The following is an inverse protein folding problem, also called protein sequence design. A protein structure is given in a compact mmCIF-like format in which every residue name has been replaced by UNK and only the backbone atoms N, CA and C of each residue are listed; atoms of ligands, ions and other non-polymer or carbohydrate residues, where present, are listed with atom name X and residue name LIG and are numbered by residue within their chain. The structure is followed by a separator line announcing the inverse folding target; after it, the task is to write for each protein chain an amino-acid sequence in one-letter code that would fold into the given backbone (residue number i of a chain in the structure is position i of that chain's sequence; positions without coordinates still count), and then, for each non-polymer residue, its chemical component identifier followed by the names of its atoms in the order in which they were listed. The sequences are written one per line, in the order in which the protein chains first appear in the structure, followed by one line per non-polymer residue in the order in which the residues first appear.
data_IF_488635785372
#
_entry.id   IF_488635785372
#
_cell.length_a   1.000
_cell.length_b   1.000
_cell.length_c   1.000
_cell.angle_alpha   90.00
_cell.angle_beta   90.00
_cell.angle_gamma   90.00
#
_symmetry.space_group_name_H-M   'P 1'
#
loop_
_entity.id
_entity.type
_entity.pdbx_description
1 polymer ?
#
# COMPACT_ATOMS: atom_id res chain seq x y z
N UNK A 1 14.56 -0.33 -8.08
CA UNK A 1 13.35 -0.91 -9.15
C UNK A 1 12.77 0.18 -9.55
N UNK A 2 11.82 0.97 -8.32
CA UNK A 2 10.75 2.05 -9.18
C UNK A 2 11.43 2.87 -10.02
N UNK A 3 12.59 3.29 -10.41
CA UNK A 3 13.15 3.75 -11.47
C UNK A 3 12.96 2.90 -13.24
N UNK A 4 12.98 1.40 -12.51
CA UNK A 4 12.80 0.57 -13.82
C UNK A 4 11.38 0.33 -14.49
N UNK A 5 10.82 1.16 -13.53
CA UNK A 5 8.77 0.49 -13.96
C UNK A 5 8.11 2.54 -14.51
N UNK A 6 8.70 3.23 -14.04
CA UNK A 6 8.84 4.58 -14.45
C UNK A 6 9.17 4.58 -16.19
N UNK A 7 10.66 4.14 -15.85
CA UNK A 7 11.28 4.20 -17.13
C UNK A 7 10.57 3.54 -18.22
N UNK A 8 10.07 1.96 -17.99
CA UNK A 8 9.75 1.57 -19.06
C UNK A 8 8.29 2.11 -19.91
N UNK A 9 7.43 2.34 -18.62
CA UNK A 9 6.37 3.32 -18.80
C UNK A 9 6.67 4.14 -19.52
N UNK A 10 7.47 5.21 -19.33
CA UNK A 10 8.08 6.82 -19.94
C UNK A 10 8.38 6.30 -21.68
N UNK A 11 9.38 5.18 -21.60
CA UNK A 11 9.76 4.83 -22.89
C UNK A 11 8.82 4.24 -24.25
N UNK A 12 8.25 3.43 -23.59
CA UNK A 12 7.02 2.67 -24.13
C UNK A 12 5.55 3.21 -24.72
N UNK A 13 5.59 4.52 -23.76
CA UNK A 13 4.26 5.44 -23.71
C UNK A 13 3.30 4.07 -23.45
N UNK A 14 3.07 3.01 -22.76
CA UNK A 14 2.38 2.11 -22.39
C UNK A 14 2.04 1.85 -20.89
N UNK A 15 0.92 0.99 -20.82
CA UNK A 15 0.53 0.66 -19.93
C UNK A 15 1.64 -0.83 -19.13
N UNK A 16 1.54 -1.81 -18.25
CA UNK A 16 1.73 -3.09 -17.61
C UNK A 16 1.59 -3.92 -18.82
N UNK A 17 0.12 -4.07 -19.03
CA UNK A 17 0.03 -5.45 -20.16
C UNK A 17 0.51 -5.43 -20.81
N UNK A 18 0.95 -4.22 -21.86
CA UNK A 18 1.22 -4.04 -23.26
C UNK A 18 2.87 -3.81 -22.89
N UNK A 19 3.05 -3.16 -21.92
CA UNK A 19 4.85 -2.08 -22.12
C UNK A 19 5.99 -3.00 -22.04
N UNK A 20 5.96 -4.54 -21.20
CA UNK A 20 7.04 -5.53 -21.45
C UNK A 20 6.96 -5.89 -22.77
N UNK A 21 5.63 -6.22 -23.92
CA UNK A 21 5.96 -6.72 -25.19
C UNK A 21 6.62 -5.99 -26.31
N UNK A 22 6.97 -4.52 -26.04
CA UNK A 22 7.25 -3.47 -26.62
C UNK A 22 9.03 -3.19 -26.01
N UNK A 23 9.48 -3.33 -24.85
CA UNK A 23 10.71 -3.74 -24.61
C UNK A 23 11.47 -4.65 -24.94
N UNK A 24 10.88 -5.97 -25.46
CA UNK A 24 11.23 -7.14 -25.78
C UNK A 24 9.96 -8.28 -26.17
N UNK A 25 10.33 -8.32 -27.35
CA UNK A 25 9.33 -9.16 -28.16
C UNK A 25 9.36 -10.93 -26.89
N UNK A 26 7.95 -11.25 -26.40
CA UNK A 26 8.20 -12.89 -26.14
C UNK A 26 7.87 -12.29 -24.19
N UNK A 27 7.88 -11.12 -23.74
CA UNK A 27 7.92 -10.67 -22.70
C UNK A 27 6.69 -10.13 -22.20
N UNK A 28 5.60 -10.53 -22.88
CA UNK A 28 3.98 -9.98 -22.87
C UNK A 28 3.25 -10.77 -21.47
N UNK A 29 3.69 -12.55 -21.51
CA UNK A 29 3.10 -12.97 -19.90
C UNK A 29 4.04 -12.33 -18.73
N UNK A 30 5.02 -11.50 -19.04
CA UNK A 30 5.14 -10.64 -17.65
C UNK A 30 4.30 -9.47 -17.29
N UNK A 31 4.14 -9.19 -18.29
CA UNK A 31 2.96 -7.83 -18.41
C UNK A 31 1.84 -8.44 -18.02
N UNK A 32 1.18 -9.89 -18.44
CA UNK A 32 0.00 -10.21 -17.53
C UNK A 32 -0.15 -10.34 -16.50
N UNK A 33 0.93 -10.69 -15.78
CA UNK A 33 1.08 -10.88 -14.53
C UNK A 33 1.32 -9.61 -13.90
N UNK A 34 1.81 -8.62 -14.20
CA UNK A 34 1.83 -7.49 -13.69
C UNK A 34 0.31 -6.71 -13.50
N UNK A 35 -0.14 -6.73 -14.55
CA UNK A 35 -1.63 -6.07 -15.16
C UNK A 35 -2.39 -6.85 -13.88
N UNK A 36 -2.44 -8.33 -13.75
CA UNK A 36 -3.30 -9.25 -12.46
C UNK A 36 -3.50 -8.78 -11.33
N UNK A 37 -2.07 -8.46 -10.64
CA UNK A 37 -1.48 -7.98 -9.80
C UNK A 37 -2.71 -6.47 -9.13
N UNK A 38 -2.78 -5.74 -9.89
CA UNK A 38 -3.87 -4.64 -9.17
C UNK A 38 -5.11 -4.88 -9.78
N UNK A 39 -5.41 -5.89 -10.63
CA UNK A 39 -6.82 -6.30 -10.77
C UNK A 39 -7.34 -7.15 -9.27
N UNK A 40 -6.32 -7.73 -8.69
CA UNK A 40 -6.40 -8.87 -7.90
C UNK A 40 -6.40 -7.92 -6.46
N UNK A 41 -5.71 -6.98 -6.16
CA UNK A 41 -5.79 -6.03 -5.05
C UNK A 41 -6.73 -4.97 -5.25
N UNK A 42 -7.49 -4.51 -6.33
CA UNK A 42 -8.84 -3.37 -6.00
C UNK A 42 -9.88 -3.84 -5.73
N UNK A 43 -10.32 -5.21 -5.66
CA UNK A 43 -11.67 -5.30 -4.85
C UNK A 43 -11.66 -5.62 -3.17
N UNK A 44 -10.40 -6.14 -3.10
CA UNK A 44 -10.43 -5.74 -1.43
C UNK A 44 -10.20 -4.61 -0.90
N UNK A 45 -9.07 -4.25 -1.60
CA UNK A 45 -8.44 -2.48 -1.20
C UNK A 45 -9.87 -1.56 -1.10
N UNK A 46 -10.75 -2.02 -2.31
CA UNK A 46 -12.11 -0.92 -2.02
C UNK A 46 -13.03 -1.41 -1.26
N UNK A 47 -12.70 -2.71 -0.58
CA UNK A 47 -13.91 -2.97 0.65
C UNK A 47 -12.96 -2.63 2.01
N UNK A 48 -11.49 -2.65 2.30
CA UNK A 48 -11.11 -1.77 3.27
C UNK A 48 -11.33 -0.28 2.90
N UNK A 49 -11.58 0.06 2.17
CA UNK A 49 -11.81 1.52 1.83
C UNK A 49 -12.87 2.44 2.49
N UNK A 50 -14.25 0.92 2.54
CA UNK A 50 -15.50 0.88 3.08
C UNK A 50 -15.30 0.68 4.72
N UNK A 51 -14.21 0.00 5.06
CA UNK A 51 -14.45 -0.08 6.37
C UNK A 51 -13.69 1.10 7.28
N UNK A 52 -12.80 1.85 6.35
CA UNK A 52 -12.36 3.25 6.40
C UNK A 52 -13.30 4.41 6.85
N UNK A 53 -13.94 4.01 5.51
CA UNK A 53 -15.58 5.17 5.36
C UNK A 53 -16.21 5.49 6.73
N UNK A 54 -16.45 3.62 6.99
CA UNK A 54 -17.31 3.37 7.85
C UNK A 54 -16.80 3.99 9.34
N UNK A 55 -15.58 3.57 9.57
CA UNK A 55 -14.76 4.42 10.76
C UNK A 55 -14.85 5.88 10.74
N UNK A 56 -14.33 6.50 9.77
CA UNK A 56 -14.63 7.98 9.49
C UNK A 56 -16.18 8.24 9.99
N UNK A 57 -17.15 7.97 9.57
CA UNK A 57 -18.53 8.80 9.92
C UNK A 57 -18.78 8.36 11.39
N UNK A 58 -18.28 7.59 11.83
CA UNK A 58 -18.79 6.92 13.53
C UNK A 58 -17.53 8.14 14.06
N UNK A 59 -16.85 8.58 13.41
CA UNK A 59 -16.23 9.25 14.75
C UNK A 59 -16.35 11.02 13.87
N UNK A 60 -16.23 11.08 13.13
CA UNK A 60 -17.59 12.33 12.55
C UNK A 60 -19.19 12.67 12.91
N UNK A 61 -20.12 11.22 13.56
CA UNK A 61 -20.86 11.95 14.09
C UNK A 61 -20.63 11.41 15.92
N UNK A 62 -19.66 11.84 16.46
CA UNK A 62 -19.13 11.92 17.75
C UNK A 62 -19.30 10.43 18.81
N UNK A 63 -19.77 9.41 17.59
CA UNK A 63 -19.75 8.14 18.29
C UNK A 63 -18.52 7.22 17.98
N UNK A 64 -17.79 8.03 18.28
CA UNK A 64 -16.26 7.08 18.58
C UNK A 64 -16.01 5.97 19.69
N UNK A 65 -16.65 6.04 20.72
CA UNK A 65 -16.93 5.07 21.86
C UNK A 65 -17.79 3.74 21.69
N UNK A 66 -18.49 4.02 20.52
CA UNK A 66 -19.02 2.59 19.95
C UNK A 66 -17.78 1.91 19.66
N UNK A 67 -16.86 2.53 18.52
CA UNK A 67 -16.25 2.10 17.38
C UNK A 67 -14.92 1.08 18.19
N UNK A 68 -15.31 1.67 19.72
CA UNK A 68 -14.06 0.93 20.84
C UNK A 68 -14.55 -0.19 21.43
N UNK A 69 -15.65 -0.45 21.23
CA UNK A 69 -16.33 -1.98 21.69
C UNK A 69 -15.81 -3.12 20.62
N UNK A 70 -15.39 -4.50 21.76
CA UNK A 70 -14.57 -5.53 21.35
C UNK A 70 -14.63 -5.99 20.08
N UNK A 71 -16.50 -6.39 19.97
CA UNK A 71 -17.08 -6.78 19.35
C UNK A 71 -17.31 -5.69 17.87
N UNK A 72 -17.25 -4.40 17.81
CA UNK A 72 -17.88 -3.40 16.73
C UNK A 72 -17.77 -4.10 15.55
N UNK A 73 -15.95 -4.18 15.41
CA UNK A 73 -15.47 -4.90 13.98
C UNK A 73 -16.29 -5.81 13.30
N UNK A 74 -16.21 -6.71 13.88
CA UNK A 74 -16.59 -8.06 13.69
C UNK A 74 -17.90 -8.38 13.08
N UNK A 75 -18.30 -7.72 14.52
CA UNK A 75 -20.34 -7.09 13.70
C UNK A 75 -20.45 -6.59 12.62
N UNK A 76 -19.60 -5.28 12.71
CA UNK A 76 -19.50 -5.00 11.15
C UNK A 76 -19.44 -5.52 10.14
N UNK A 77 -18.24 -5.84 10.24
CA UNK A 77 -17.85 -6.64 8.27
C UNK A 77 -18.90 -8.22 8.03
N UNK A 78 -19.32 -8.48 9.14
CA UNK A 78 -19.71 -9.48 9.17
C UNK A 78 -21.80 -9.32 8.78
N UNK A 79 -22.02 -7.66 8.89
CA UNK A 79 -23.48 -7.75 8.58
C UNK A 79 -23.54 -7.86 6.92
N UNK A 80 -24.70 -8.56 6.25
CA UNK A 80 -25.20 -8.26 4.92
C UNK A 80 -25.44 -7.37 3.82
N UNK A 81 -25.69 -6.08 4.59
CA UNK A 81 -25.31 -5.00 3.63
C UNK A 81 -24.44 -3.70 3.93
N UNK A 82 -24.43 -3.22 4.82
CA UNK A 82 -23.15 -2.03 5.51
C UNK A 82 -22.31 -2.21 4.77
N UNK A 83 -21.05 -3.56 4.88
CA UNK A 83 -19.63 -3.30 4.08
C UNK A 83 -19.66 -3.26 3.16
N UNK A 84 -20.83 -4.01 2.36
CA UNK A 84 -20.95 -3.77 0.80
C UNK A 84 -21.65 -2.51 0.33
N UNK A 85 -22.42 -1.74 0.89
CA UNK A 85 -22.78 -0.43 0.79
C UNK A 85 -21.84 0.98 1.06
N UNK A 86 -20.67 0.14 1.61
CA UNK A 86 -19.58 1.52 2.44
C UNK A 86 -18.38 1.19 1.64
N UNK A 87 -18.15 0.07 0.81
CA UNK A 87 -17.29 -0.55 -0.42
C UNK A 87 -17.81 0.30 -1.64
N UNK A 88 -18.95 -0.16 -2.03
CA UNK A 88 -19.75 0.48 -2.93
C UNK A 88 -19.18 1.98 -3.28
N UNK A 89 -19.88 2.98 -1.71
CA UNK A 89 -19.51 4.33 -1.73
C UNK A 89 -18.50 5.00 -2.10
N UNK A 90 -17.29 4.22 -1.50
CA UNK A 90 -16.12 4.37 -1.46
C UNK A 90 -15.17 4.23 -2.70
N UNK A 91 -16.06 2.86 -3.67
CA UNK A 91 -15.57 2.66 -5.10
C UNK A 91 -16.19 3.52 -6.03
N UNK A 92 -17.42 4.47 -5.98
CA UNK A 92 -18.14 5.70 -6.55
C UNK A 92 -17.20 7.09 -6.57
N UNK A 93 -16.69 7.16 -5.22
CA UNK A 93 -15.38 7.96 -5.10
C UNK A 93 -14.49 7.72 -6.19
N UNK A 94 -13.87 7.07 -5.99
CA UNK A 94 -12.80 6.66 -6.59
C UNK A 94 -12.71 6.93 -8.04
N UNK A 95 -13.96 6.05 -8.57
CA UNK A 95 -14.70 5.85 -10.09
C UNK A 95 -14.84 7.13 -11.00
N UNK A 96 -15.37 8.71 -10.22
CA UNK A 96 -15.45 9.55 -10.47
C UNK A 96 -13.99 10.08 -11.24
N UNK A 97 -13.15 9.91 -10.29
CA UNK A 97 -11.89 10.20 -10.38
C UNK A 97 -11.28 10.17 -11.33
N UNK A 98 -11.28 8.85 -11.52
CA UNK A 98 -10.46 8.27 -12.88
C UNK A 98 -11.74 8.36 -14.02
N UNK A 99 -12.12 8.53 -13.65
CA UNK A 99 -13.23 8.68 -15.49
C UNK A 99 -12.56 10.11 -15.95
N UNK A 100 -12.31 11.26 -14.82
CA UNK A 100 -11.77 12.55 -15.17
C UNK A 100 -10.44 12.68 -16.21
N UNK A 101 -10.46 11.20 -15.88
CA UNK A 101 -8.96 11.07 -16.34
C UNK A 101 -7.17 11.90 -15.65
N UNK A 102 -6.22 11.11 -15.75
CA UNK A 102 -4.70 11.95 -15.23
C UNK A 102 -5.23 13.35 -14.48
N UNK A 103 -4.89 14.48 -15.88
CA UNK A 103 -4.90 15.74 -15.28
C UNK A 103 -6.14 16.63 -14.76
N UNK A 104 -7.17 16.00 -14.76
CA UNK A 104 -8.52 16.23 -14.29
C UNK A 104 -8.64 15.73 -13.22
N UNK A 105 -8.61 14.17 -12.85
CA UNK A 105 -8.87 13.59 -12.14
C UNK A 105 -8.09 13.75 -10.95
N UNK A 106 -7.01 12.92 -11.18
CA UNK A 106 -5.93 12.04 -10.07
C UNK A 106 -4.79 12.98 -9.74
N UNK A 107 -4.23 14.24 -10.73
CA UNK A 107 -3.66 15.21 -10.56
C UNK A 107 -3.96 16.32 -9.60
N UNK A 108 -5.28 16.74 -10.46
CA UNK A 108 -6.37 17.49 -9.55
C UNK A 108 -6.70 17.49 -8.20
N UNK A 109 -6.79 16.07 -7.93
CA UNK A 109 -7.54 15.13 -6.73
C UNK A 109 -6.07 15.09 -5.61
N UNK A 110 -5.13 14.82 -6.18
CA UNK A 110 -3.71 14.55 -5.46
C UNK A 110 -3.00 15.89 -4.73
N UNK A 111 -3.46 16.98 -5.31
CA UNK A 111 -2.96 18.74 -5.40
C UNK A 111 -3.62 18.88 -4.27
N UNK A 112 -4.68 18.43 -3.62
CA UNK A 112 -5.36 19.01 -2.66
C UNK A 112 -5.36 18.13 -1.34
N UNK A 113 -5.26 16.63 -1.72
CA UNK A 113 -5.63 15.63 -0.76
C UNK A 113 -4.20 15.22 0.14
N UNK A 114 -3.02 15.21 -0.66
CA UNK A 114 -1.76 15.15 -0.59
C UNK A 114 -1.24 16.14 0.49
N UNK A 115 -1.30 17.48 0.56
CA UNK A 115 -1.56 18.31 1.57
C UNK A 115 -2.15 18.70 2.92
N UNK A 116 -3.19 17.79 2.91
CA UNK A 116 -3.94 18.25 3.71
C UNK A 116 -3.47 16.59 4.70
N UNK A 117 -3.33 15.41 3.80
CA UNK A 117 -2.65 14.39 4.37
C UNK A 117 -1.35 14.84 5.32
N UNK A 118 -0.38 15.40 4.65
CA UNK A 118 0.48 15.48 5.42
C UNK A 118 0.38 16.53 6.68
N UNK A 119 -0.37 17.72 6.11
CA UNK A 119 -1.26 18.14 7.80
C UNK A 119 -1.50 17.31 8.65
N UNK A 120 -2.40 16.47 8.45
CA UNK A 120 -2.77 15.91 9.60
C UNK A 120 -2.05 14.92 10.11
N UNK A 121 -1.40 14.54 9.54
CA UNK A 121 0.05 13.50 9.64
C UNK A 121 0.82 14.21 10.61
N UNK A 122 1.38 15.62 10.12
CA UNK A 122 1.91 15.81 11.09
C UNK A 122 1.48 16.17 12.37
N UNK A 123 0.25 17.06 12.44
CA UNK A 123 -0.95 17.65 13.65
C UNK A 123 -0.98 16.13 14.40
N UNK A 124 -1.05 14.75 14.23
CA UNK A 124 -1.69 13.87 14.68
C UNK A 124 -0.18 13.61 15.31
N UNK A 125 0.92 13.61 14.73
CA UNK A 125 2.48 12.91 15.19
C UNK A 125 2.63 13.95 16.56
N UNK A 126 2.67 15.01 16.28
CA UNK A 126 2.99 15.89 17.26
C UNK A 126 2.32 15.85 18.47
N UNK A 127 0.64 15.65 18.51
CA UNK A 127 0.08 15.41 19.20
C UNK A 127 0.42 14.02 20.04
N UNK A 128 0.89 12.86 19.59
CA UNK A 128 1.40 11.62 20.04
C UNK A 128 2.01 11.50 20.73
N UNK A 129 3.27 12.68 20.55
CA UNK A 129 4.62 12.56 21.64
C UNK A 129 4.29 13.59 23.25
N UNK A 130 3.55 14.39 22.24
CA UNK A 130 2.53 14.97 24.10
C UNK A 130 1.64 14.51 24.90
N UNK A 131 1.12 13.69 24.44
CA UNK A 131 0.17 12.73 25.18
C UNK A 131 1.16 12.06 26.77
N UNK A 132 0.62 11.70 27.96
CA UNK A 132 0.62 11.47 29.00
C UNK A 132 -0.52 10.54 29.28
N UNK A 133 -0.63 8.90 30.03
CA UNK A 133 -1.73 8.54 30.39
C UNK A 133 -1.31 7.36 31.87
N UNK A 134 -1.32 7.63 32.72
CA UNK A 134 -1.42 6.56 34.03
C UNK A 134 -2.37 5.38 34.15
N UNK A 135 -1.86 4.13 33.96
CA UNK A 135 -3.16 3.04 33.91
C UNK A 135 -3.48 2.90 35.37
N UNK A 136 -4.59 2.03 35.24
CA UNK A 136 -5.10 1.13 36.61
C UNK A 136 -3.86 0.43 37.70
N UNK A 137 -2.74 0.09 37.21
CA UNK A 137 -1.95 -0.27 38.39
C UNK A 137 -1.04 1.31 38.45
N UNK A 138 -1.55 2.07 38.13
CA UNK A 138 -0.53 3.47 38.78
C UNK A 138 0.56 3.78 37.92
N UNK A 139 0.94 2.93 36.67
CA UNK A 139 2.05 3.29 35.59
C UNK A 139 1.95 4.24 34.79
N UNK A 140 2.57 5.40 34.81
CA UNK A 140 2.48 6.60 33.57
C UNK A 140 3.72 6.41 33.26
N UNK A 141 2.74 6.39 31.22
CA UNK A 141 3.32 6.01 30.15
C UNK A 141 3.18 7.62 29.28
N UNK A 142 4.37 7.89 29.05
CA UNK A 142 4.55 9.15 27.92
C UNK A 142 4.75 9.11 26.93
N UNK A 143 3.79 9.78 25.59
CA UNK A 143 4.05 9.84 24.48
C UNK A 143 5.79 9.50 23.89
N UNK A 144 6.53 10.48 24.62
CA UNK A 144 7.87 10.34 24.54
C UNK A 144 8.87 9.18 24.78
N UNK A 145 7.77 8.23 25.89
CA UNK A 145 9.05 6.47 25.74
C UNK A 145 8.12 5.88 24.79
N UNK A 146 7.28 5.73 24.11
CA UNK A 146 6.40 4.99 23.32
C UNK A 146 7.41 5.74 21.81
N UNK A 147 8.05 7.21 21.57
CA UNK A 147 8.95 7.15 20.37
C UNK A 147 9.98 6.52 20.60
N UNK A 148 10.49 6.82 22.04
CA UNK A 148 11.81 5.90 22.31
C UNK A 148 11.82 4.28 21.73
N UNK A 149 10.66 3.98 21.70
CA UNK A 149 10.35 2.31 21.28
C UNK A 149 10.59 2.61 19.91
N UNK A 150 10.15 3.28 19.54
CA UNK A 150 9.84 3.48 18.08
C UNK A 150 11.44 3.65 17.11
N UNK A 151 11.81 4.51 17.82
CA UNK A 151 13.07 5.39 17.04
C UNK A 151 14.40 4.65 17.29
N UNK A 152 14.78 4.58 19.01
CA UNK A 152 16.08 3.69 19.26
C UNK A 152 16.13 2.40 19.18
N UNK A 153 17.02 2.00 18.44
CA UNK A 153 16.94 0.45 17.86
C UNK A 153 17.23 -0.51 18.86
N UNK A 154 16.86 -1.91 18.87
CA UNK A 154 16.77 -2.42 20.46
C UNK A 154 17.60 -4.07 19.30
N UNK A 155 18.75 -4.23 19.83
CA UNK A 155 19.40 -5.64 19.48
C UNK A 155 19.62 -6.90 20.22
N UNK A 156 18.80 -7.04 22.10
CA UNK A 156 19.09 -7.24 22.64
C UNK A 156 18.29 -8.48 22.33
N UNK A 157 19.00 -9.76 22.48
CA UNK A 157 17.86 -11.50 21.96
C UNK A 157 18.59 -11.72 20.31
N UNK A 158 19.06 -10.12 19.98
CA UNK A 158 18.98 -10.63 18.17
C UNK A 158 19.98 -11.77 17.92
N UNK A 159 19.51 -12.44 17.06
CA UNK A 159 20.17 -13.81 16.15
C UNK A 159 20.57 -13.14 14.91
N UNK A 160 21.50 -13.86 14.00
CA UNK A 160 21.51 -13.78 12.65
C UNK A 160 20.26 -14.11 11.95
N UNK A 161 19.77 -15.46 12.16
CA UNK A 161 18.58 -15.67 11.42
C UNK A 161 17.14 -14.40 12.02
N UNK A 162 16.68 -14.13 13.11
CA UNK A 162 15.82 -12.91 13.42
C UNK A 162 16.51 -11.62 12.60
N UNK A 163 17.68 -11.19 12.67
CA UNK A 163 18.12 -9.83 11.91
C UNK A 163 18.07 -10.49 10.34
N UNK A 164 18.57 -11.18 9.73
CA UNK A 164 17.92 -11.21 8.34
C UNK A 164 16.48 -11.62 8.05
N UNK A 165 15.61 -12.49 8.99
CA UNK A 165 13.90 -12.02 8.65
C UNK A 165 13.92 -10.48 8.74
N UNK A 166 14.21 -9.76 9.81
CA UNK A 166 13.92 -8.25 9.77
C UNK A 166 14.12 -7.71 8.37
N UNK A 167 15.42 -8.04 7.87
CA UNK A 167 16.11 -6.87 7.03
C UNK A 167 14.82 -7.45 5.46
N UNK A 168 14.42 -9.09 5.54
CA UNK A 168 13.51 -9.59 4.64
C UNK A 168 12.65 -9.03 4.46
N UNK A 169 11.63 -8.30 5.71
CA UNK A 169 10.66 -8.47 6.22
C UNK A 169 10.54 -7.01 5.58
N UNK A 170 11.45 -6.08 5.79
CA UNK A 170 11.54 -5.02 5.54
C UNK A 170 11.63 -4.30 4.27
N UNK A 171 12.46 -5.24 3.50
CA UNK A 171 12.76 -5.25 2.03
C UNK A 171 11.48 -5.67 1.19
N UNK A 172 10.23 -6.95 1.87
CA UNK A 172 9.09 -6.55 1.08
C UNK A 172 8.29 -5.72 1.69
N UNK A 173 7.68 -4.93 2.66
CA UNK A 173 7.56 -3.49 3.01
C UNK A 173 8.02 -2.33 1.94
N UNK A 174 9.11 -2.30 2.09
CA UNK A 174 9.54 -1.08 0.77
C UNK A 174 9.35 -1.28 -0.72
N UNK A 175 8.78 -2.71 -1.43
CA UNK A 175 7.96 -3.23 -2.49
C UNK A 175 6.82 -2.79 -2.65
N UNK A 176 5.99 -3.11 -1.25
CA UNK A 176 4.56 -2.65 -0.96
C UNK A 176 4.41 -1.18 -0.98
N UNK A 177 5.11 -0.43 -0.12
CA UNK A 177 5.09 0.84 -0.10
C UNK A 177 5.25 1.80 -1.14
N UNK A 178 6.39 1.66 -2.03
CA UNK A 178 6.64 2.32 -2.88
C UNK A 178 5.35 1.75 -4.37
N UNK A 179 4.69 0.93 -4.08
CA UNK A 179 3.75 0.07 -5.12
C UNK A 179 4.34 -0.57 -6.49
N UNK A 180 5.75 -1.28 -6.67
CA UNK A 180 6.44 -1.41 -6.95
C UNK A 180 6.00 -2.87 -7.72
N UNK A 181 6.47 -3.32 -8.60
CA UNK A 181 6.06 -4.70 -9.22
C UNK A 181 4.61 -4.78 -9.31
N UNK A 182 3.61 -3.82 -9.34
CA UNK A 182 2.33 -3.78 -9.38
C UNK A 182 1.62 -3.11 -10.46
N UNK A 183 2.94 -2.41 -11.58
CA UNK A 183 2.25 -2.05 -12.80
C UNK A 183 2.20 -0.51 -12.28
N UNK A 184 1.70 -0.45 -11.36
CA UNK A 184 1.14 1.08 -11.24
C UNK A 184 2.12 2.24 -11.89
N UNK A 185 3.29 2.12 -11.09
CA UNK A 185 4.94 2.90 -11.76
C UNK A 185 5.03 3.10 -13.07
N UNK A 186 4.08 1.66 -13.60
CA UNK A 186 4.26 1.58 -15.19
C UNK A 186 3.67 2.21 -16.25
N UNK A 187 2.31 2.48 -15.64
CA UNK A 187 1.24 3.18 -16.13
C UNK A 187 1.69 5.11 -16.10
N UNK A 188 1.87 5.21 -14.48
CA UNK A 188 1.76 6.28 -13.99
C UNK A 188 3.58 6.67 -14.77
N UNK A 189 4.56 6.04 -15.38
CA UNK A 189 5.95 6.63 -16.36
C UNK A 189 5.15 6.75 -18.06
N UNK A 190 4.25 6.08 -18.28
CA UNK A 190 3.46 6.25 -19.69
C UNK A 190 3.07 7.93 -19.75
N UNK A 191 2.86 8.10 -18.80
CA UNK A 191 2.23 9.52 -18.77
C UNK A 191 3.31 10.96 -18.54
N UNK A 192 4.62 10.35 -18.43
CA UNK A 192 5.57 11.39 -17.67
C UNK A 192 6.28 11.70 -19.27
N UNK A 193 6.30 13.26 -19.40
CA UNK A 193 7.29 13.58 -20.54
C UNK A 193 8.37 13.89 -20.88
N UNK A 194 9.08 13.09 -21.67
CA UNK A 194 10.78 13.17 -22.17
C UNK A 194 11.15 13.86 -21.72
N UNK A 195 10.79 15.38 -21.45
CA UNK A 195 11.78 16.50 -20.79
C UNK A 195 11.89 16.38 -19.25
N UNK A 196 10.97 15.64 -18.69
CA UNK A 196 11.00 15.41 -17.19
C UNK A 196 12.26 14.97 -16.58
N UNK A 197 12.55 15.52 -15.62
CA UNK A 197 13.27 15.14 -14.74
C UNK A 197 13.42 14.10 -13.95
N UNK A 198 13.93 12.26 -14.59
CA UNK A 198 13.13 11.32 -13.69
C UNK A 198 13.96 11.00 -12.75
N UNK A 199 15.24 11.35 -12.09
CA UNK A 199 16.07 11.27 -11.03
C UNK A 199 15.30 11.71 -9.82
N UNK A 200 15.41 13.51 -10.21
CA UNK A 200 14.71 14.20 -9.10
C UNK A 200 13.30 14.19 -9.07
N UNK A 201 12.09 13.36 -9.36
CA UNK A 201 10.91 12.96 -9.71
C UNK A 201 10.87 11.68 -8.26
N UNK A 202 12.11 10.84 -9.20
CA UNK A 202 11.97 9.34 -8.23
C UNK A 202 12.36 9.57 -6.71
N UNK A 203 13.44 10.89 -6.46
CA UNK A 203 13.72 11.02 -5.29
C UNK A 203 13.56 11.03 -4.85
N UNK A 204 12.63 12.60 -5.11
CA UNK A 204 11.40 13.07 -4.08
C UNK A 204 9.73 11.87 -3.60
N UNK A 205 9.58 10.49 -4.54
CA UNK A 205 9.10 9.79 -4.12
C UNK A 205 9.33 9.12 -3.22
N UNK A 206 10.74 9.07 -3.00
CA UNK A 206 11.28 7.70 -2.34
C UNK A 206 11.78 8.69 -0.91
N UNK A 207 11.93 10.16 -0.98
CA UNK A 207 11.86 10.88 0.39
C UNK A 207 10.75 10.91 1.00
N UNK A 208 9.37 11.16 0.14
CA UNK A 208 8.02 11.58 0.72
C UNK A 208 7.48 10.30 1.42
N UNK A 209 7.55 9.24 0.65
CA UNK A 209 7.10 8.03 1.02
C UNK A 209 7.89 7.07 2.01
N UNK A 210 9.17 7.62 2.62
CA UNK A 210 9.83 7.74 3.73
C UNK A 210 9.24 8.09 5.00
N UNK A 211 9.34 9.58 5.12
CA UNK A 211 9.09 10.36 5.30
C UNK A 211 7.51 10.21 5.95
N UNK A 212 6.91 10.08 5.33
CA UNK A 212 5.16 9.59 5.87
C UNK A 212 5.18 8.60 6.75
N UNK A 213 5.86 7.52 6.08
CA UNK A 213 5.68 6.20 6.65
C UNK A 213 6.49 6.56 8.35
N UNK A 214 7.50 6.92 8.35
CA UNK A 214 8.03 7.82 9.80
C UNK A 214 7.22 8.20 10.62
N UNK A 215 6.59 8.87 9.98
CA UNK A 215 5.43 10.08 10.51
C UNK A 215 4.29 9.23 11.49
N UNK A 216 3.70 8.51 9.81
CA UNK A 216 2.63 7.65 10.80
C UNK A 216 3.17 6.44 11.69
N UNK A 217 4.15 6.52 12.01
CA UNK A 217 4.36 5.32 13.03
C UNK A 217 4.99 6.41 14.16
N UNK A 218 5.25 7.38 13.83
CA UNK A 218 5.59 8.34 15.18
C UNK A 218 4.09 8.81 15.66
N UNK A 219 2.88 8.73 14.69
CA UNK A 219 1.79 9.05 14.92
C UNK A 219 1.27 8.14 15.91
N UNK A 220 1.46 6.31 15.26
CA UNK A 220 0.31 5.04 15.67
C UNK A 220 1.43 4.98 17.05
N UNK A 221 2.22 4.11 17.22
CA UNK A 221 3.24 3.83 18.40
C UNK A 221 2.87 4.43 19.50
N UNK A 222 3.95 5.79 19.61
CA UNK A 222 3.39 6.74 20.90
C UNK A 222 2.42 7.06 21.59
N UNK A 223 1.03 6.44 20.97
CA UNK A 223 -0.05 7.08 21.67
C UNK A 223 -0.52 4.99 21.80
N UNK A 224 -0.29 4.13 21.01
CA UNK A 224 -0.78 2.56 21.25
C UNK A 224 0.68 2.07 23.00
N UNK A 225 1.81 2.61 22.80
CA UNK A 225 2.58 1.98 24.27
C UNK A 225 1.81 3.13 24.78
N UNK A 226 1.33 4.39 24.85
CA UNK A 226 1.06 5.29 26.37
C UNK A 226 -0.10 4.77 27.03
N UNK A 227 -1.23 4.38 25.97
CA UNK A 227 -2.53 3.58 26.26
C UNK A 227 -2.90 2.24 26.56
N UNK A 228 -1.80 1.60 25.95
CA UNK A 228 -2.32 0.23 25.59
C UNK A 228 -1.07 -0.92 26.39
N UNK A 229 0.65 0.05 26.56
CA UNK A 229 1.94 -0.62 27.04
C UNK A 229 2.49 -1.45 26.12
N UNK A 230 3.39 -2.28 26.36
CA UNK A 230 4.12 -2.85 25.35
C UNK A 230 3.53 -4.00 24.67
N UNK A 231 2.36 -5.02 25.12
CA UNK A 231 1.59 -5.56 24.92
C UNK A 231 0.72 -5.19 23.56
N UNK A 232 0.26 -3.81 23.64
CA UNK A 232 -0.82 -3.23 22.62
C UNK A 232 0.12 -3.14 21.36
N UNK A 233 1.36 -3.43 21.74
CA UNK A 233 2.27 -3.10 19.86
C UNK A 233 2.37 -4.27 19.52
N UNK A 234 1.97 -5.68 20.02
CA UNK A 234 1.61 -6.37 19.28
C UNK A 234 0.83 -6.88 18.11
N UNK A 235 -0.48 -5.84 17.92
CA UNK A 235 -1.15 -6.21 17.20
C UNK A 235 -1.14 -5.63 15.50
N UNK A 236 -1.19 -6.22 14.66
CA UNK A 236 -0.83 -6.10 13.21
C UNK A 236 -2.08 -6.23 12.47
N UNK A 237 -1.68 -5.78 11.11
CA UNK A 237 -2.85 -5.25 10.13
C UNK A 237 -4.54 -4.50 10.54
N UNK A 238 -5.29 -5.40 9.99
CA UNK A 238 -6.70 -4.50 10.59
C UNK A 238 -7.09 -4.62 11.26
N UNK A 239 -6.77 -5.71 12.24
CA UNK A 239 -7.18 -5.26 14.09
C UNK A 239 -6.36 -4.37 15.13
N UNK A 240 -5.13 -3.81 14.08
CA UNK A 240 -4.57 -2.81 14.64
C UNK A 240 -5.18 -1.53 14.64
N UNK A 241 -5.22 -1.02 13.39
CA UNK A 241 -6.62 -0.13 12.68
C UNK A 241 -7.99 0.03 13.41
N UNK A 242 -8.18 -0.90 13.15
CA UNK A 242 -10.18 -1.21 13.37
C UNK A 242 -10.44 -1.50 14.37
N UNK A 243 -9.62 -2.43 15.87
CA UNK A 243 -9.68 -2.65 17.38
C UNK A 243 -8.85 -1.55 17.86
N UNK A 244 -7.89 -2.00 18.16
CA UNK A 244 -7.13 -1.46 18.90
C UNK A 244 -6.76 0.14 18.91
N UNK A 245 -6.59 0.83 17.71
CA UNK A 245 -6.77 2.25 17.71
C UNK A 245 -7.80 2.91 18.76
N UNK A 246 -9.12 2.22 17.84
CA UNK A 246 -10.33 3.25 18.49
C UNK A 246 -10.20 2.79 19.79
N UNK A 247 -9.59 1.82 20.52
CA UNK A 247 -9.51 1.76 22.28
C UNK A 247 -8.81 2.45 23.06
N UNK A 248 -7.57 3.36 22.28
CA UNK A 248 -6.84 4.10 22.28
C UNK A 248 -7.33 5.74 21.93
N UNK A 249 -8.63 5.61 20.86
CA UNK A 249 -8.99 7.16 20.48
C UNK A 249 -10.18 7.25 22.17
N UNK A 250 -10.77 5.70 22.41
CA UNK A 250 -11.84 6.33 23.44
C UNK A 250 -11.41 6.84 25.23
N UNK A 251 -10.03 5.93 25.47
CA UNK A 251 -9.21 6.28 26.44
C UNK A 251 -8.73 7.38 26.33
N UNK A 252 -8.70 8.77 25.56
CA UNK A 252 -8.17 9.84 25.46
C UNK A 252 -9.60 10.71 25.58
N UNK A 253 -11.30 10.19 25.98
CA UNK A 253 -12.10 10.74 26.62
C UNK A 253 -12.94 11.33 25.48
N UNK A 254 -13.05 12.70 25.31
CA UNK A 254 -13.91 13.79 24.75
C UNK A 254 -12.73 13.88 23.35
N UNK A 255 -11.67 14.34 23.49
CA UNK A 255 -10.58 14.80 22.61
C UNK A 255 -10.06 13.32 21.56
N UNK A 256 -10.76 12.34 22.18
CA UNK A 256 -10.78 10.73 20.99
C UNK A 256 -11.56 10.79 20.17
N UNK A 257 -12.75 11.43 20.26
CA UNK A 257 -13.97 11.70 18.57
C UNK A 257 -12.87 12.20 18.02
N UNK A 258 -12.25 13.75 18.13
CA UNK A 258 -11.44 14.70 17.51
C UNK A 258 -10.62 13.39 16.60
N UNK A 259 -9.29 13.42 17.85
CA UNK A 259 -8.39 12.64 17.31
C UNK A 259 -8.72 11.52 16.23
N UNK A 260 -9.37 10.58 16.98
CA UNK A 260 -9.68 9.60 15.91
C UNK A 260 -10.66 9.96 14.21
N UNK A 261 -11.81 11.10 14.12
CA UNK A 261 -12.09 11.63 13.19
C UNK A 261 -10.98 12.12 12.31
N UNK A 262 -9.84 12.75 13.22
CA UNK A 262 -8.50 13.42 12.08
C UNK A 262 -7.84 12.08 11.34
N UNK A 263 -7.49 11.18 12.48
CA UNK A 263 -7.05 9.61 11.29
C UNK A 263 -7.53 8.85 10.76
N UNK A 264 -9.10 8.65 10.92
CA UNK A 264 -9.77 8.13 9.76
C UNK A 264 -10.34 9.22 8.74
N UNK A 265 -10.12 10.21 8.73
CA UNK A 265 -10.42 11.04 7.80
C UNK A 265 -8.80 10.94 6.73
N UNK A 266 -7.65 11.05 7.61
CA UNK A 266 -6.00 11.00 7.15
C UNK A 266 -6.09 9.74 6.51
N UNK A 267 -6.49 8.41 6.96
CA UNK A 267 -6.26 7.28 6.18
C UNK A 267 -7.58 7.10 4.90
N UNK A 268 -8.50 7.72 5.06
CA UNK A 268 -9.59 7.88 4.01
C UNK A 268 -9.15 8.50 3.02
N UNK A 269 -8.41 9.52 3.45
CA UNK A 269 -7.31 10.19 2.34
C UNK A 269 -6.40 9.05 1.73
N UNK A 270 -5.65 8.92 2.48
CA UNK A 270 -4.44 8.17 1.59
C UNK A 270 -4.84 6.48 0.64
N UNK A 271 -6.29 6.08 1.16
CA UNK A 271 -6.62 4.84 0.77
C UNK A 271 -7.61 5.84 -0.86
N UNK A 272 -8.11 6.79 -0.28
CA UNK A 272 -8.59 7.15 -1.75
C UNK A 272 -7.63 7.46 -3.12
N UNK A 273 -6.58 7.95 -2.73
CA UNK A 273 -5.47 8.29 -3.56
C UNK A 273 -4.43 6.90 -4.25
N UNK A 274 -4.37 5.86 -2.88
CA UNK A 274 -3.91 4.47 -3.84
C UNK A 274 -5.06 4.20 -4.56
N UNK A 275 -5.68 3.64 -3.95
CA UNK A 275 -7.25 2.51 -5.04
C UNK A 275 -7.41 3.85 -6.40
N UNK A 276 -7.60 5.17 -6.62
CA UNK A 276 -7.00 5.59 -7.75
C UNK A 276 -5.92 5.65 -8.77
N UNK A 277 -5.15 5.11 -8.39
CA UNK A 277 -3.80 4.46 -8.88
C UNK A 277 -3.78 2.97 -9.05
N UNK A 278 -4.38 2.22 -8.55
CA UNK A 278 -4.03 1.00 -8.04
C UNK A 278 -5.34 1.04 -9.73
N UNK A 279 -6.78 1.25 -9.70
CA UNK A 279 -7.46 1.16 -10.90
C UNK A 279 -7.36 2.12 -11.84
N UNK A 280 -6.13 2.89 -12.06
CA UNK A 280 -5.76 3.83 -13.06
C UNK A 280 -4.67 2.72 -14.05
N UNK A 281 -4.21 2.12 -13.27
CA UNK A 281 -3.40 1.03 -14.15
C UNK A 281 -3.79 0.05 -14.68
N UNK A 282 -5.10 -0.59 -14.21
CA UNK A 282 -6.12 -1.43 -14.77
C UNK A 282 -6.67 -0.88 -16.14
N UNK A 283 -7.40 0.65 -15.97
CA UNK A 283 -7.74 1.03 -17.06
C UNK A 283 -7.15 1.47 -18.08
N UNK A 284 -6.14 1.91 -18.05
CA UNK A 284 -4.96 2.02 -19.03
C UNK A 284 -4.31 0.94 -19.70
N UNK A 285 -4.25 -0.30 -18.72
CA UNK A 285 -3.87 -1.43 -20.05
C UNK A 285 -4.84 -2.06 -20.59
N UNK A 286 -6.48 -1.74 -20.03
CA UNK A 286 -7.10 -1.96 -21.15
C UNK A 286 -7.47 -1.00 -22.10
N UNK A 287 -7.21 -0.02 -21.92
CA UNK A 287 -7.30 0.82 -23.18
C UNK A 287 -5.94 0.66 -23.62
N UNK A 288 -5.00 0.39 -23.79
CA UNK A 288 -3.75 -0.27 -24.54
C UNK A 288 -4.03 -1.68 -25.38
N UNK A 289 -4.26 -2.55 -24.64
CA UNK A 289 -4.20 -3.71 -24.85
C UNK A 289 -5.69 -3.78 -26.34
N UNK A 290 -6.95 -3.62 -25.78
CA UNK A 290 -8.11 -3.67 -26.26
C UNK A 290 -8.40 -2.43 -27.26
N UNK A 291 -7.79 -0.96 -27.29
CA UNK A 291 -7.87 -0.36 -27.41
C UNK A 291 -9.54 0.38 -27.48
N UNK A 292 -10.01 0.14 -26.36
CA UNK A 292 -11.05 0.90 -25.93
C UNK A 292 -11.41 2.08 -24.78
N UNK A 293 -12.19 3.00 -25.45
CA UNK A 293 -11.79 4.08 -24.24
C UNK A 293 -12.03 4.31 -23.20
N UNK A 294 -11.06 5.12 -22.44
CA UNK A 294 -11.20 5.06 -20.89
C UNK A 294 -12.24 4.96 -20.35
N UNK A 295 -13.79 5.19 -20.85
CA UNK A 295 -15.45 5.34 -19.72
C UNK A 295 -15.50 4.01 -20.11
N UNK A 296 -15.19 3.27 -21.15
CA UNK A 296 -15.25 1.97 -21.75
C UNK A 296 -14.33 0.57 -20.40
N UNK A 297 -13.24 1.17 -20.58
CA UNK A 297 -12.50 0.33 -19.35
C UNK A 297 -12.90 0.44 -18.39
N UNK A 298 -12.75 1.32 -17.43
CA UNK A 298 -13.64 2.09 -16.88
C UNK A 298 -14.57 1.37 -15.83
N UNK A 299 -15.73 1.20 -16.69
CA UNK A 299 -16.77 0.30 -16.54
C UNK A 299 -16.68 -1.03 -16.13
N UNK A 300 -15.64 -1.54 -17.38
CA UNK A 300 -15.79 -3.14 -17.08
C UNK A 300 -14.93 -3.50 -16.09
N UNK A 301 -13.92 -2.66 -15.72
CA UNK A 301 -12.87 -2.76 -14.50
C UNK A 301 -14.05 -2.44 -12.68
N UNK A 302 -14.58 -1.31 -13.15
CA UNK A 302 -15.24 -1.29 -11.85
C UNK A 302 -16.57 -2.32 -11.89
N UNK A 303 -16.74 -2.77 -12.76
CA UNK A 303 -18.09 -4.31 -12.67
C UNK A 303 -17.34 -5.46 -11.83
N UNK A 304 -16.04 -5.68 -12.35
CA UNK A 304 -15.46 -6.72 -11.88
C UNK A 304 -14.87 -6.51 -10.83
N UNK A 305 -14.37 -5.41 -10.15
CA UNK A 305 -14.05 -4.79 -9.27
C UNK A 305 -15.02 -4.95 -7.86
N UNK A 306 -16.41 -4.40 -8.29
CA UNK A 306 -17.81 -4.38 -7.41
C UNK A 306 -18.12 -5.96 -6.89
N UNK A 307 -17.83 -6.60 -8.09
CA UNK A 307 -18.46 -8.28 -8.61
C UNK A 307 -17.46 -8.92 -7.66
N UNK A 308 -16.29 -8.89 -7.54
CA UNK A 308 -15.51 -9.40 -6.22
C UNK A 308 -15.31 -8.79 -5.34
N UNK A 309 -15.46 -7.58 -4.98
CA UNK A 309 -15.37 -6.70 -3.66
C UNK A 309 -17.06 -7.25 -2.96
N UNK A 310 -17.89 -7.73 -3.36
CA UNK A 310 -18.83 -8.08 -3.17
C UNK A 310 -18.69 -9.56 -2.57
N UNK A 311 -17.94 -10.15 -3.44
CA UNK A 311 -17.54 -11.74 -2.70
C UNK A 311 -16.17 -11.67 -1.53
N UNK A 312 -15.74 -10.29 -1.61
CA UNK A 312 -14.67 -10.24 -0.58
C UNK A 312 -15.58 -9.79 0.38
N UNK A 313 -16.52 -8.88 0.54
CA UNK A 313 -17.69 -8.31 1.54
C UNK A 313 -18.29 -9.73 2.23
N UNK A 314 -19.18 -10.82 1.62
CA UNK A 314 -19.63 -11.62 2.05
C UNK A 314 -18.35 -12.66 2.88
N UNK A 315 -17.21 -12.85 2.21
CA UNK A 315 -16.16 -13.75 2.77
C UNK A 315 -15.81 -13.41 4.23
N UNK A 316 -16.55 -12.62 5.35
CA UNK A 316 -16.38 -12.26 6.60
C UNK A 316 -17.83 -12.34 7.02
N UNK A 317 -18.78 -13.26 6.26
CA UNK A 317 -19.93 -13.26 6.41
C UNK A 317 -20.63 -14.79 5.93
N UNK A 318 -21.24 -14.68 4.76
CA UNK A 318 -21.37 -16.09 4.54
C UNK A 318 -20.97 -16.90 3.88
N UNK A 319 -20.12 -16.48 3.23
CA UNK A 319 -18.93 -17.68 2.69
C UNK A 319 -17.67 -17.41 3.79
N UNK A 320 -17.33 -17.18 4.90
CA UNK A 320 -16.63 -17.01 5.66
C UNK A 320 -15.90 -18.63 5.80
N UNK A 321 -14.83 -18.73 5.82
CA UNK A 321 -13.83 -19.61 6.15
C UNK A 321 -12.63 -19.49 7.02
N UNK A 322 -12.04 -20.43 7.62
CA UNK A 322 -10.75 -20.14 7.80
C UNK A 322 -10.00 -21.27 8.17
N UNK A 323 -8.70 -20.85 6.82
CA UNK A 323 -7.81 -21.95 6.42
C UNK A 323 -6.56 -20.96 6.76
N UNK A 324 -5.41 -21.90 7.36
CA UNK A 324 -4.13 -21.59 7.28
C UNK A 324 -3.07 -21.73 6.22
N UNK A 325 -2.39 -20.73 5.54
CA UNK A 325 -1.84 -20.41 4.33
C UNK A 325 -0.51 -20.89 4.57
N UNK A 326 0.68 -20.84 3.42
CA UNK A 326 1.75 -21.41 3.80
C UNK A 326 2.95 -20.70 4.53
N UNK A 327 2.25 -19.59 4.82
CA UNK A 327 3.13 -18.62 5.70
C UNK A 327 2.99 -18.69 6.91
N UNK A 328 1.49 -19.27 7.15
CA UNK A 328 1.15 -20.00 8.57
C UNK A 328 0.24 -18.85 9.10
N UNK A 329 -0.20 -17.58 8.69
CA UNK A 329 -1.28 -16.90 8.45
C UNK A 329 -2.38 -17.37 8.33
N UNK A 330 -3.33 -17.05 9.23
CA UNK A 330 -5.12 -17.67 8.92
C UNK A 330 -5.37 -16.94 7.91
N UNK A 331 -6.60 -17.44 7.17
CA UNK A 331 -6.84 -16.86 5.64
C UNK A 331 -8.26 -16.50 5.33
N UNK A 332 -9.37 -15.45 4.91
CA UNK A 332 -10.46 -15.77 4.65
C UNK A 332 -10.03 -15.48 2.90
N UNK A 333 -11.03 -14.65 2.31
CA UNK A 333 -11.20 -14.29 0.79
C UNK A 333 -10.08 -13.45 0.85
N UNK A 334 -10.12 -12.25 1.54
CA UNK A 334 -9.12 -11.06 1.77
C UNK A 334 -7.82 -11.51 1.45
N UNK A 335 -7.57 -12.01 2.53
CA UNK A 335 -6.17 -12.77 2.74
C UNK A 335 -5.26 -13.41 1.56
N UNK A 336 -6.49 -14.66 1.62
CA UNK A 336 -5.76 -15.54 0.40
C UNK A 336 -5.60 -14.69 -1.26
N UNK A 337 -6.26 -13.31 -1.28
CA UNK A 337 -6.21 -12.45 -2.38
C UNK A 337 -4.81 -11.81 -2.39
N UNK A 338 -4.78 -11.08 -1.03
CA UNK A 338 -3.50 -9.90 -0.58
C UNK A 338 -2.33 -11.09 -0.66
N UNK A 339 -2.38 -12.30 -0.57
CA UNK A 339 -1.13 -13.31 -0.42
C UNK A 339 -1.08 -13.70 -2.06
N UNK A 340 -1.75 -14.11 -2.53
CA UNK A 340 -1.64 -14.39 -4.17
C UNK A 340 -0.97 -12.42 -4.46
N UNK A 341 -1.46 -11.89 -4.26
CA UNK A 341 -0.95 -10.63 -5.18
C UNK A 341 0.01 -10.52 -4.57
N UNK A 342 0.58 -9.92 -3.48
CA UNK A 342 1.69 -9.35 -2.59
C UNK A 342 3.04 -10.79 -2.40
N UNK A 343 2.56 -11.72 -2.54
CA UNK A 343 3.24 -12.70 -1.88
C UNK A 343 4.14 -13.95 -3.21
N UNK A 344 2.89 -13.76 -4.40
CA UNK A 344 3.31 -14.59 -5.33
C UNK A 344 3.88 -13.77 -6.41
N UNK A 345 2.39 -13.16 -7.01
CA UNK A 345 2.59 -12.38 -8.42
C UNK A 345 3.70 -11.70 -8.22
N UNK A 346 3.86 -10.49 -7.28
CA UNK A 346 4.56 -9.50 -6.87
C UNK A 346 6.33 -9.48 -7.39
N UNK A 347 6.65 -10.43 -6.26
CA UNK A 347 7.76 -11.21 -6.21
C UNK A 347 8.48 -11.95 -8.01
N UNK A 348 7.61 -12.40 -8.72
CA UNK A 348 7.22 -12.89 -10.19
C UNK A 348 7.45 -11.49 -10.30
N UNK A 349 6.88 -10.66 -10.98
CA UNK A 349 7.02 -9.67 -11.54
C UNK A 349 8.25 -8.46 -11.23
N UNK A 350 8.69 -8.49 -9.98
CA UNK A 350 9.43 -7.92 -9.33
C UNK A 350 11.27 -8.66 -9.93
N UNK A 351 11.53 -9.97 -10.11
CA UNK A 351 12.63 -10.80 -10.36
C UNK A 351 11.93 -10.95 -12.43
N UNK A 352 11.77 -11.15 -12.55
CA UNK A 352 11.16 -11.20 -14.05
C UNK A 352 11.53 -9.42 -14.65
N UNK A 353 11.20 -8.78 -14.31
CA UNK A 353 11.17 -7.52 -14.42
C UNK A 353 13.24 -7.33 -14.51
N UNK A 354 13.94 -7.58 -12.53
CA UNK A 354 15.28 -7.77 -13.15
C UNK A 354 15.70 -8.27 -14.14
N UNK A 355 15.51 -9.50 -14.31
CA UNK A 355 15.92 -10.08 -15.21
C UNK A 355 15.88 -9.73 -16.68
N UNK A 356 14.65 -9.08 -17.28
CA UNK A 356 14.48 -8.69 -18.51
C UNK A 356 15.39 -7.26 -18.42
N UNK A 357 15.37 -6.63 -17.76
CA UNK A 357 16.46 -5.13 -17.64
C UNK A 357 17.69 -5.57 -17.51
N UNK A 358 18.51 -6.47 -16.40
CA UNK A 358 19.45 -6.67 -15.90
C UNK A 358 20.66 -7.38 -16.79
N UNK A 359 19.79 -8.14 -17.99
CA UNK A 359 20.29 -9.83 -17.99
C UNK A 359 20.01 -9.83 -19.59
N UNK A 360 18.36 -9.69 -20.12
CA UNK A 360 18.31 -9.53 -21.30
C UNK A 360 17.88 -8.45 -22.24
N UNK A 361 17.59 -7.18 -21.94
CA UNK A 361 17.49 -5.75 -22.66
C UNK A 361 19.01 -5.32 -22.05
N UNK A 362 19.60 -5.56 -20.99
CA UNK A 362 20.45 -4.56 -20.42
C UNK A 362 20.51 -3.23 -19.82
N UNK A 363 21.14 -2.77 -18.16
CA UNK A 363 20.78 -1.75 -17.63
C UNK A 363 20.62 -0.46 -18.41
N UNK A 364 21.45 -0.36 -19.61
CA UNK A 364 21.94 0.85 -20.31
C UNK A 364 20.40 1.01 -20.80
N UNK A 365 19.57 0.53 -21.24
CA UNK A 365 17.52 0.93 -21.71
C UNK A 365 17.78 1.93 -20.61
N UNK A 366 17.64 1.68 -19.17
CA UNK A 366 16.79 2.31 -18.41
C UNK A 366 17.93 3.48 -17.97
N UNK A 367 19.09 3.73 -18.16
CA UNK A 367 20.36 4.90 -17.83
C UNK A 367 19.64 5.83 -18.77
N UNK A 368 19.57 5.28 -19.95
CA UNK A 368 19.37 6.29 -21.22
C UNK A 368 18.36 6.87 -21.17
N UNK A 369 17.38 5.43 -20.91
CA UNK A 369 15.90 6.20 -20.89
C UNK A 369 15.64 7.76 -19.88
N UNK A 370 16.61 7.62 -18.74
CA UNK A 370 16.26 8.82 -17.30
C UNK A 370 17.22 9.48 -18.13
N UNK A 371 18.59 9.44 -18.59
CA UNK A 371 19.03 10.64 -19.14
C UNK A 371 18.68 11.25 -20.42
N UNK A 372 17.80 11.18 -20.77
CA UNK A 372 16.90 11.28 -22.01
C UNK A 372 16.83 12.93 -22.34
N UNK A 373 16.49 13.48 -21.53
CA UNK A 373 16.73 14.99 -21.23
C UNK A 373 17.84 15.51 -20.82
N UNK A 374 18.82 15.28 -20.85
CA UNK A 374 20.35 15.69 -20.73
C UNK A 374 20.72 15.22 -19.28
N UNK A 375 20.06 15.11 -18.54
CA UNK A 375 20.38 15.03 -16.72
C UNK A 375 21.28 13.79 -16.65
N UNK A 376 22.01 13.78 -15.50
CA UNK A 376 22.92 12.68 -15.03
C UNK A 376 22.17 11.81 -14.28
N UNK A 377 22.09 10.62 -14.50
CA UNK A 377 22.41 9.37 -13.65
C UNK A 377 23.78 9.10 -12.91
N UNK A 378 23.53 9.57 -11.69
CA UNK A 378 24.76 10.40 -10.65
C UNK A 378 25.03 8.57 -10.46
N UNK A 379 24.07 7.70 -9.81
CA UNK A 379 24.02 6.37 -9.48
C UNK A 379 24.35 5.37 -10.16
N UNK A 380 24.38 5.71 -11.59
CA UNK A 380 24.24 4.21 -12.58
C UNK A 380 24.64 3.12 -11.98
N UNK A 381 25.96 3.44 -11.90
CA UNK A 381 26.88 2.34 -11.19
C UNK A 381 26.32 0.81 -10.47
N UNK A 382 25.85 1.83 -8.82
CA UNK A 382 25.36 1.16 -8.06
C UNK A 382 23.61 1.01 -8.54
N UNK A 383 22.68 1.56 -9.61
CA UNK A 383 21.84 0.70 -10.56
C UNK A 383 22.47 -0.36 -10.67
N UNK A 384 23.27 -0.39 -11.61
CA UNK A 384 23.78 -1.63 -12.53
C UNK A 384 23.80 -2.65 -11.75
N UNK A 385 24.77 -2.48 -10.34
CA UNK A 385 25.13 -4.07 -9.68
C UNK A 385 23.29 -4.07 -8.70
N UNK A 386 22.71 -3.18 -8.22
CA UNK A 386 21.71 -3.70 -7.82
C UNK A 386 20.84 -4.43 -8.31
N UNK A 387 20.43 -3.91 -10.12
CA UNK A 387 18.96 -4.46 -10.72
C UNK A 387 19.64 -5.87 -11.25
N UNK A 388 20.85 -6.05 -11.47
CA UNK A 388 21.53 -7.14 -11.88
C UNK A 388 22.10 -8.10 -11.12
N UNK A 389 22.46 -7.97 -9.93
CA UNK A 389 22.62 -8.84 -8.91
C UNK A 389 21.92 -8.78 -7.32
N UNK A 390 21.82 -7.79 -7.09
CA UNK A 390 21.22 -7.37 -5.61
C UNK A 390 19.73 -8.10 -5.53
N UNK A 391 19.04 -6.82 -5.94
CA UNK A 391 17.84 -7.10 -6.05
C UNK A 391 17.04 -8.44 -6.96
N UNK A 392 17.43 -9.16 -7.63
CA UNK A 392 16.87 -10.41 -7.79
C UNK A 392 17.61 -11.53 -6.84
N UNK A 393 18.20 -11.58 -6.17
CA UNK A 393 18.88 -12.49 -4.83
C UNK A 393 17.68 -11.96 -4.03
N UNK A 394 17.79 -10.91 -3.28
CA UNK A 394 16.82 -10.22 -2.24
C UNK A 394 15.22 -10.87 -2.32
N UNK A 395 14.70 -10.65 -3.28
CA UNK A 395 13.66 -10.87 -4.44
C UNK A 395 13.38 -12.30 -4.48
N UNK A 396 14.52 -12.90 -5.02
CA UNK A 396 14.25 -14.77 -4.91
C UNK A 396 14.42 -14.92 -3.45
N UNK A 397 14.99 -14.51 -2.31
CA UNK A 397 14.57 -15.04 -0.99
C UNK A 397 13.62 -14.44 -0.56
N UNK A 398 13.20 -13.00 -0.79
CA UNK A 398 11.37 -12.88 -0.05
C UNK A 398 10.42 -13.68 -0.83
N UNK A 399 10.71 -14.15 -2.11
CA UNK A 399 9.90 -15.33 -2.19
C UNK A 399 9.61 -16.55 -2.22
N UNK A 400 11.11 -17.08 -1.40
CA UNK A 400 10.97 -18.65 -1.10
C UNK A 400 10.26 -18.81 -0.16
N UNK A 401 11.24 -17.72 1.13
CA UNK A 401 10.30 -17.52 2.55
C UNK A 401 8.72 -17.15 2.27
N UNK A 402 8.41 -16.09 1.57
CA UNK A 402 7.10 -16.43 1.48
C UNK A 402 5.76 -17.56 1.24
N UNK A 403 6.33 -18.63 -0.17
CA UNK A 403 6.16 -19.64 -0.51
C UNK A 403 6.58 -20.69 0.94
N UNK A 404 6.46 -20.49 1.86
CA UNK A 404 6.87 -21.73 2.94
C UNK A 404 7.87 -23.00 2.58
N UNK A 405 8.47 -22.81 1.59
CA UNK A 405 9.44 -23.44 1.18
C UNK A 405 10.69 -23.28 2.35
N UNK A 406 10.89 -22.55 2.50
CA UNK A 406 11.90 -22.37 3.68
C UNK A 406 11.58 -21.44 5.10
N UNK A 407 11.00 -21.19 5.72
CA UNK A 407 10.18 -20.72 7.05
C UNK A 407 11.40 -20.23 7.99
N UNK A 408 12.22 -20.71 7.68
CA UNK A 408 13.47 -20.12 8.85
C UNK A 408 14.94 -19.57 7.85
N UNK A 409 14.65 -19.11 6.62
CA UNK A 409 14.78 -18.08 5.67
C UNK A 409 14.66 -16.95 5.93
#
# INVERSE_FOLDING_TARGET
MLTVEIAIGRKTKQSPLTAYSKIKKGWKPLGIIACLVPVIILPYYITIGGWVLKYFLVYLTGKGEAAAQETYFTDFIAKDTEPVVLMFLFFVAIFIIVLRGVNKGIEASSKIIMPLLILLVVGIAIYSITISHTDASGVTRTGLDGLKKYVIPDFSGMTVNSFFTVVIDATGQLFFSLSVAMGIMIAYGSYVSDEANLGKSINQIEIFDTVVAFLAGVMIIPALYTFMGPEGMSASGPSLMFVSLPKVFASMGMMGNIVGGMFFAMVLFAALTSAVSVLEAIVSSFMDEFKISRKKAAILEGILALVAGVVVCLGYNKLYFDIVLPNGSHAQILDIMDYISNYIFMPIVAIGTCILIGWVVGPKLIINEVQKNGEKMGRSQLFYVMIKYIAPIFLAFLFIKSVGIFPFL
#
